data_IF_785563570309
#
_entry.id   IF_785563570309
#
_cell.length_a   1.000
_cell.length_b   1.000
_cell.length_c   1.000
_cell.angle_alpha   90.00
_cell.angle_beta   90.00
_cell.angle_gamma   90.00
#
_symmetry.space_group_name_H-M   'P 1'
#
loop_
_entity.id
_entity.type
_entity.pdbx_description
1 polymer ?
#
# COMPACT_ATOMS: atom_id res chain seq x y z
N UNK A 1 4.15 -0.22 13.38
CA UNK A 1 3.00 -1.24 13.42
C UNK A 1 2.85 -0.92 11.72
N UNK A 2 2.57 0.28 11.28
CA UNK A 2 2.12 0.79 9.61
C UNK A 2 3.18 -0.03 8.73
N UNK A 3 4.42 -0.01 8.95
CA UNK A 3 5.48 -0.16 7.80
C UNK A 3 5.48 -1.67 7.65
N UNK A 4 5.14 -2.61 9.05
CA UNK A 4 5.00 -4.44 8.68
C UNK A 4 3.71 -4.50 7.90
N UNK A 5 2.68 -3.60 8.59
CA UNK A 5 1.73 -3.63 7.53
C UNK A 5 1.51 -3.89 5.61
N UNK A 6 2.29 -2.48 5.44
CA UNK A 6 2.41 -2.47 4.30
C UNK A 6 3.51 -3.94 3.34
N UNK A 7 4.69 -3.79 4.53
CA UNK A 7 5.57 -5.07 3.94
C UNK A 7 4.61 -6.17 3.25
N UNK A 8 3.71 -6.78 4.65
CA UNK A 8 3.12 -7.68 4.44
C UNK A 8 1.89 -7.67 3.37
N UNK A 9 1.10 -6.58 3.46
CA UNK A 9 0.53 -6.67 2.11
C UNK A 9 0.89 -6.45 0.70
N UNK A 10 1.93 -6.06 0.57
CA UNK A 10 2.89 -6.11 -0.72
C UNK A 10 3.62 -7.22 -0.56
N UNK A 11 3.60 -8.31 0.20
CA UNK A 11 4.24 -9.45 -0.23
C UNK A 11 3.29 -10.75 -0.36
N UNK A 12 1.93 -10.33 0.07
CA UNK A 12 0.91 -11.27 0.28
C UNK A 12 0.10 -10.89 -1.59
N UNK A 13 -0.05 -9.79 -2.23
CA UNK A 13 -0.33 -9.29 -3.65
C UNK A 13 1.01 -9.60 -4.54
N UNK A 14 2.32 -10.22 -3.72
CA UNK A 14 3.28 -10.93 -4.81
C UNK A 14 3.16 -12.00 -4.93
N UNK A 15 3.00 -12.39 -3.63
CA UNK A 15 2.19 -14.10 -3.72
C UNK A 15 1.01 -14.59 -4.82
N UNK A 16 0.57 -13.93 -4.53
CA UNK A 16 -0.81 -14.33 -5.65
C UNK A 16 -0.79 -14.20 -6.98
N UNK A 17 0.45 -12.64 -7.66
CA UNK A 17 1.40 -12.78 -8.77
C UNK A 17 2.06 -14.05 -8.92
N UNK A 18 2.64 -14.67 -8.29
CA UNK A 18 3.72 -15.58 -8.06
C UNK A 18 2.63 -17.40 -8.37
N UNK A 19 1.58 -17.07 -7.92
CA UNK A 19 0.47 -18.14 -7.93
C UNK A 19 -0.48 -17.82 -9.81
N UNK A 20 -0.52 -16.76 -10.10
CA UNK A 20 -1.40 -16.87 -11.19
C UNK A 20 -0.24 -16.81 -12.53
N UNK A 21 1.15 -16.54 -12.12
CA UNK A 21 1.94 -17.09 -13.47
C UNK A 21 2.51 -18.28 -13.42
N UNK A 22 2.60 -18.92 -12.07
CA UNK A 22 2.17 -20.35 -11.87
C UNK A 22 1.35 -21.09 -12.53
N UNK A 23 0.07 -21.05 -12.84
CA UNK A 23 -1.23 -21.77 -13.16
C UNK A 23 -1.72 -20.89 -14.62
N UNK A 24 -1.33 -19.87 -15.06
CA UNK A 24 -1.87 -19.22 -16.14
C UNK A 24 -1.17 -19.00 -17.10
N UNK A 25 0.33 -18.72 -16.79
CA UNK A 25 1.47 -18.58 -18.05
C UNK A 25 1.81 -17.32 -18.07
N UNK A 26 3.10 -16.66 -18.15
CA UNK A 26 3.57 -15.26 -18.40
C UNK A 26 3.24 -14.54 -19.61
N UNK A 27 3.17 -13.80 -19.67
CA UNK A 27 2.95 -12.83 -20.79
C UNK A 27 3.85 -13.07 -22.28
N UNK A 28 5.04 -13.66 -21.75
CA UNK A 28 6.41 -13.98 -22.65
C UNK A 28 6.11 -15.54 -22.72
N UNK A 29 5.10 -16.49 -22.81
CA UNK A 29 4.86 -17.72 -23.36
C UNK A 29 5.66 -18.80 -22.41
N UNK A 30 6.23 -18.59 -21.23
CA UNK A 30 7.29 -19.20 -20.34
C UNK A 30 6.08 -19.85 -19.03
N UNK A 31 6.08 -21.33 -19.17
CA UNK A 31 5.06 -21.89 -18.16
C UNK A 31 5.91 -22.45 -17.34
N UNK A 32 6.22 -22.51 -15.85
CA UNK A 32 7.06 -23.09 -14.63
C UNK A 32 7.54 -22.51 -13.78
N UNK A 33 7.93 -23.15 -12.34
CA UNK A 33 8.14 -22.50 -11.45
C UNK A 33 9.04 -21.54 -11.12
N UNK A 34 10.58 -21.92 -12.26
CA UNK A 34 11.34 -20.94 -12.33
C UNK A 34 11.18 -19.57 -12.82
N UNK A 35 10.31 -19.61 -13.94
CA UNK A 35 9.74 -18.16 -14.54
C UNK A 35 9.57 -17.59 -13.71
N UNK A 36 7.69 -17.98 -12.54
CA UNK A 36 7.50 -17.34 -11.53
C UNK A 36 8.56 -17.12 -10.53
N UNK A 37 9.52 -17.64 -9.88
CA UNK A 37 10.23 -17.32 -9.35
C UNK A 37 11.43 -16.04 -9.57
N UNK A 38 11.75 -15.76 -11.33
CA UNK A 38 11.98 -15.26 -11.28
C UNK A 38 11.49 -13.85 -11.38
N UNK A 39 10.42 -14.06 -11.97
CA UNK A 39 9.48 -12.66 -12.44
C UNK A 39 8.82 -12.54 -10.79
N UNK A 40 8.32 -13.17 -9.89
CA UNK A 40 8.02 -12.66 -8.85
C UNK A 40 8.44 -12.80 -7.39
N UNK A 41 9.39 -13.86 -7.43
CA UNK A 41 9.80 -15.04 -6.38
C UNK A 41 11.31 -13.86 -5.71
N UNK A 42 12.28 -13.62 -6.78
CA UNK A 42 13.16 -12.49 -6.77
C UNK A 42 13.06 -11.27 -5.80
N UNK A 43 11.34 -10.43 -6.44
CA UNK A 43 11.05 -9.13 -5.36
C UNK A 43 11.00 -9.67 -4.27
N UNK A 44 10.37 -10.55 -3.98
CA UNK A 44 9.94 -10.69 -2.56
C UNK A 44 11.12 -10.80 -1.47
N UNK A 45 11.82 -11.66 -2.51
CA UNK A 45 13.42 -11.96 -1.99
C UNK A 45 14.41 -10.65 -1.59
N UNK A 46 14.21 -9.59 -2.79
CA UNK A 46 14.66 -8.18 -2.54
C UNK A 46 13.77 -7.17 -1.17
N UNK A 47 12.20 -7.85 -1.45
CA UNK A 47 11.98 -7.14 -0.07
C UNK A 47 12.32 -7.63 1.23
N UNK A 48 12.25 -8.55 1.44
CA UNK A 48 12.92 -9.37 2.57
C UNK A 48 14.42 -9.02 3.00
N UNK A 49 15.16 -9.07 2.01
CA UNK A 49 16.55 -8.30 2.24
C UNK A 49 16.30 -6.61 2.27
N UNK A 50 15.47 -6.48 2.00
CA UNK A 50 15.50 -4.93 1.85
C UNK A 50 15.49 -4.48 3.53
N UNK A 51 14.04 -5.31 3.87
CA UNK A 51 13.22 -5.23 5.33
C UNK A 51 14.37 -5.11 5.81
N UNK A 52 15.06 -6.15 6.22
CA UNK A 52 16.09 -6.85 7.07
C UNK A 52 17.44 -6.03 7.42
N UNK A 53 17.81 -5.63 6.00
CA UNK A 53 18.85 -4.23 6.27
C UNK A 53 17.95 -2.94 6.43
N UNK A 54 16.96 -2.68 6.36
CA UNK A 54 16.68 -1.42 6.95
C UNK A 54 16.07 -1.04 8.61
N UNK A 55 15.88 -2.78 8.69
CA UNK A 55 15.78 -2.81 10.31
C UNK A 55 17.39 -2.96 11.17
N UNK A 56 17.58 -3.40 10.51
CA UNK A 56 19.11 -3.28 11.36
C UNK A 56 19.93 -1.95 11.32
N UNK A 57 19.41 -1.32 10.12
CA UNK A 57 20.24 -0.06 10.14
C UNK A 57 19.97 0.92 11.10
N UNK A 58 17.99 1.20 11.05
CA UNK A 58 17.27 2.06 11.38
C UNK A 58 16.90 1.12 13.07
N UNK A 59 16.96 -0.15 13.71
CA UNK A 59 16.58 -0.39 14.91
C UNK A 59 17.19 -0.08 16.21
N UNK A 60 16.88 -0.74 17.26
CA UNK A 60 17.77 -0.69 18.53
C UNK A 60 19.51 -1.87 18.19
N UNK A 61 20.36 -1.36 19.26
CA UNK A 61 21.94 -1.82 19.39
C UNK A 61 21.49 -3.00 19.34
N UNK A 62 20.92 -3.68 19.85
CA UNK A 62 20.47 -5.58 19.34
C UNK A 62 20.65 -6.10 18.00
N UNK A 63 19.76 -5.48 17.14
CA UNK A 63 19.34 -5.67 15.48
C UNK A 63 20.62 -5.76 14.55
N UNK A 64 21.38 -5.13 14.99
CA UNK A 64 22.29 -4.61 13.90
C UNK A 64 23.21 -5.83 13.73
N UNK A 65 23.30 -6.99 13.72
CA UNK A 65 23.46 -8.58 13.85
C UNK A 65 22.70 -8.78 12.36
N UNK A 66 21.60 -7.86 11.96
CA UNK A 66 20.56 -8.51 10.88
C UNK A 66 20.92 -7.73 9.75
N UNK A 67 22.07 -6.24 9.44
CA UNK A 67 22.22 -5.62 8.94
C UNK A 67 23.03 -6.57 8.13
N UNK A 68 24.03 -7.04 8.11
CA UNK A 68 24.80 -8.05 7.31
C UNK A 68 24.31 -8.97 6.63
N UNK A 69 23.20 -9.86 7.02
CA UNK A 69 22.54 -10.90 6.53
C UNK A 69 21.48 -10.02 5.54
N UNK A 70 21.02 -9.16 5.59
CA UNK A 70 20.15 -7.85 5.00
C UNK A 70 20.76 -7.47 4.11
N UNK A 71 21.58 -7.25 3.83
CA UNK A 71 22.39 -6.73 2.66
C UNK A 71 22.96 -7.92 2.21
N UNK A 72 23.29 -8.71 2.13
CA UNK A 72 23.59 -9.84 1.44
C UNK A 72 22.34 -10.67 0.57
N UNK A 73 21.18 -10.53 1.43
CA UNK A 73 20.04 -10.87 0.39
C UNK A 73 19.37 -10.00 -0.39
N UNK A 74 19.75 -8.75 -0.21
CA UNK A 74 19.59 -7.61 -0.75
C UNK A 74 20.18 -7.47 -2.21
N UNK A 75 21.43 -7.61 -1.95
CA UNK A 75 22.57 -7.34 -3.32
C UNK A 75 22.26 -8.65 -3.97
N UNK A 76 21.91 -10.18 -3.29
CA UNK A 76 21.81 -11.56 -4.12
C UNK A 76 20.31 -10.79 -5.05
N UNK A 77 19.30 -10.58 -4.16
CA UNK A 77 18.09 -10.12 -5.32
C UNK A 77 18.52 -9.69 -6.13
N UNK A 78 19.32 -8.47 -6.06
CA UNK A 78 19.79 -7.28 -7.19
C UNK A 78 20.26 -7.86 -8.62
N UNK A 79 21.40 -8.80 -7.82
CA UNK A 79 22.06 -9.90 -8.97
C UNK A 79 21.13 -10.80 -9.73
N UNK A 80 19.99 -11.34 -9.02
CA UNK A 80 19.05 -11.96 -9.74
C UNK A 80 18.25 -11.36 -10.40
N UNK A 81 17.83 -10.21 -10.13
CA UNK A 81 16.95 -9.33 -10.86
C UNK A 81 17.66 -8.71 -12.41
N UNK A 82 19.18 -8.54 -12.48
CA UNK A 82 19.76 -8.02 -13.35
C UNK A 82 19.61 -9.90 -14.66
N UNK A 83 19.90 -10.68 -13.83
CA UNK A 83 19.60 -12.24 -14.46
C UNK A 83 18.21 -12.18 -15.03
N UNK A 84 17.10 -11.80 -14.29
CA UNK A 84 15.43 -11.89 -14.80
C UNK A 84 15.59 -10.96 -15.96
N UNK A 85 16.09 -9.60 -16.12
CA UNK A 85 15.89 -8.98 -16.85
C UNK A 85 16.24 -9.37 -17.81
N UNK A 86 17.45 -9.81 -17.94
CA UNK A 86 18.27 -10.17 -19.52
C UNK A 86 17.55 -11.57 -20.02
N UNK A 87 17.18 -12.60 -19.03
CA UNK A 87 16.76 -13.63 -19.80
C UNK A 87 15.36 -13.91 -20.07
N UNK A 88 14.64 -13.12 -19.32
CA UNK A 88 13.12 -13.40 -19.56
C UNK A 88 12.20 -11.86 -20.22
N UNK A 89 13.14 -10.94 -19.71
CA UNK A 89 12.57 -9.71 -20.39
C UNK A 89 13.38 -9.34 -21.81
N UNK A 90 14.45 -10.02 -22.25
CA UNK A 90 14.97 -9.92 -23.68
C UNK A 90 15.82 -8.51 -23.72
N UNK A 91 15.81 -7.89 -22.82
CA UNK A 91 16.76 -6.72 -22.17
C UNK A 91 18.19 -6.79 -22.62
N UNK A 92 19.03 -6.32 -23.12
CA UNK A 92 20.47 -6.10 -23.73
C UNK A 92 21.16 -6.09 -21.95
N UNK A 93 21.78 -6.80 -21.25
CA UNK A 93 23.19 -7.01 -20.04
C UNK A 93 23.25 -5.35 -19.61
N UNK A 94 23.60 -4.53 -20.91
CA UNK A 94 23.96 -3.37 -20.65
C UNK A 94 22.93 -2.24 -19.73
N UNK A 95 21.64 -2.26 -20.36
CA UNK A 95 20.56 -2.32 -19.59
C UNK A 95 19.99 -2.67 -18.08
N UNK A 96 19.96 -3.73 -18.09
CA UNK A 96 19.29 -4.50 -17.20
C UNK A 96 20.73 -4.65 -15.83
N UNK A 97 21.37 -4.19 -15.81
CA UNK A 97 22.60 -3.90 -15.00
C UNK A 97 22.01 -2.29 -14.53
N UNK A 98 21.37 -1.50 -15.29
CA UNK A 98 20.98 0.04 -14.35
C UNK A 98 19.68 0.09 -14.07
N UNK A 99 19.18 -0.82 -15.06
CA UNK A 99 17.41 -0.91 -14.60
C UNK A 99 16.75 -1.62 -13.56
N UNK A 100 17.65 -2.81 -13.14
CA UNK A 100 17.38 -3.18 -12.01
C UNK A 100 17.17 -2.88 -10.56
N UNK A 101 18.91 -1.92 -10.45
CA UNK A 101 19.03 -0.93 -8.84
C UNK A 101 17.53 0.20 -8.94
N UNK A 102 17.29 0.68 -9.95
CA UNK A 102 16.10 1.58 -10.27
C UNK A 102 14.96 1.02 -9.99
N UNK A 103 14.50 0.11 -10.75
CA UNK A 103 13.46 -0.89 -10.27
C UNK A 103 13.06 -1.41 -8.44
N UNK A 104 14.22 -1.34 -8.15
CA UNK A 104 14.44 -2.14 -6.83
C UNK A 104 14.16 -0.71 -5.78
N UNK A 105 14.82 0.30 -6.05
CA UNK A 105 14.35 1.26 -5.31
C UNK A 105 13.31 1.87 -5.52
N UNK A 106 12.93 2.13 -6.94
CA UNK A 106 11.31 2.51 -7.03
C UNK A 106 10.08 1.50 -6.20
N UNK A 107 10.60 0.22 -6.11
CA UNK A 107 9.26 -0.65 -4.69
C UNK A 107 9.47 0.01 -3.31
N UNK A 108 10.72 0.79 -2.69
CA UNK A 108 10.16 1.01 -1.48
C UNK A 108 9.62 2.79 -1.56
N UNK A 109 8.85 3.25 -2.45
CA UNK A 109 8.00 4.31 -2.33
C UNK A 109 6.45 3.50 -1.73
N UNK A 110 6.42 2.39 -2.19
CA UNK A 110 4.72 1.66 -1.87
C UNK A 110 5.01 0.90 -0.76
N UNK A 111 5.74 0.60 0.08
CA UNK A 111 5.90 -0.20 1.00
C UNK A 111 5.94 1.53 2.25
N UNK A 112 6.21 2.87 1.67
CA UNK A 112 6.48 3.86 2.76
C UNK A 112 4.97 4.41 2.65
N UNK A 113 4.23 4.06 1.38
CA UNK A 113 3.26 4.73 0.98
C UNK A 113 1.42 4.24 2.29
N UNK A 114 1.79 2.89 2.81
CA UNK A 114 1.40 2.74 4.15
C UNK A 114 1.32 3.63 5.25
N UNK A 115 2.60 4.18 5.31
CA UNK A 115 2.46 5.38 6.49
C UNK A 115 1.07 6.23 6.64
N UNK A 116 0.82 6.44 5.05
CA UNK A 116 -0.25 7.34 4.68
C UNK A 116 -1.66 7.20 5.91
N UNK A 117 -1.82 5.90 5.92
CA UNK A 117 -2.77 5.14 6.84
C UNK A 117 -3.02 5.60 8.14
N UNK A 118 -1.60 6.06 8.71
CA UNK A 118 -1.23 6.39 10.55
C UNK A 118 -1.30 7.54 10.55
N UNK A 119 -0.78 8.30 9.33
CA UNK A 119 -0.81 9.66 9.56
C UNK A 119 -2.26 10.06 9.27
N UNK A 120 -3.06 9.60 8.62
CA UNK A 120 -4.60 10.11 8.83
C UNK A 120 -5.12 9.71 10.02
N UNK A 121 -4.99 8.39 10.15
CA UNK A 121 -5.62 8.27 11.92
C UNK A 121 -5.12 8.96 12.71
N UNK A 122 -3.79 9.09 12.79
CA UNK A 122 -3.04 10.32 13.87
C UNK A 122 -4.04 11.83 13.83
N UNK A 123 -4.05 11.74 12.44
CA UNK A 123 -4.64 13.30 12.48
C UNK A 123 -6.21 13.55 13.14
N UNK A 124 -6.91 12.65 12.39
CA UNK A 124 -8.19 11.98 13.12
C UNK A 124 -8.46 12.17 14.69
N UNK A 125 -7.70 11.22 15.44
CA UNK A 125 -7.35 11.55 16.76
C UNK A 125 -7.17 12.74 17.88
N UNK A 126 -6.20 13.44 17.08
CA UNK A 126 -5.60 14.87 16.83
C UNK A 126 -6.77 15.95 17.02
N UNK A 127 -7.91 15.58 16.06
CA UNK A 127 -9.02 16.50 15.78
C UNK A 127 -9.85 16.45 16.76
N UNK A 128 -10.61 14.83 17.06
CA UNK A 128 -11.18 14.55 18.41
C UNK A 128 -10.48 14.43 19.42
N UNK A 129 -9.39 15.21 19.70
CA UNK A 129 -9.04 15.50 21.17
C UNK A 129 -9.34 17.35 20.96
N UNK A 130 -8.65 18.09 20.10
CA UNK A 130 -8.69 19.18 20.10
C UNK A 130 -10.29 19.45 20.25
N UNK A 131 -10.75 18.87 19.54
CA UNK A 131 -12.75 19.46 19.90
C UNK A 131 -13.14 19.17 20.89
N UNK A 132 -12.70 18.06 21.88
CA UNK A 132 -12.94 17.74 23.28
C UNK A 132 -12.69 18.80 24.01
N UNK A 133 -11.14 19.49 24.01
CA UNK A 133 -10.13 20.57 24.58
C UNK A 133 -11.13 21.65 24.66
N UNK A 134 -12.14 22.00 23.60
CA UNK A 134 -12.78 22.85 23.31
C UNK A 134 -13.85 23.18 24.23
N UNK A 135 -14.31 21.89 25.03
CA UNK A 135 -15.67 22.02 25.98
C UNK A 135 -14.96 22.62 27.09
N UNK A 136 -13.97 22.31 27.49
CA UNK A 136 -13.53 23.38 29.06
C UNK A 136 -13.72 24.56 29.22
N UNK A 137 -13.01 25.58 28.02
CA UNK A 137 -13.47 27.04 28.01
C UNK A 137 -15.04 27.20 27.68
N UNK A 138 -15.38 26.48 27.47
CA UNK A 138 -17.24 26.32 26.95
C UNK A 138 -18.16 26.65 28.16
N UNK A 139 -17.50 25.09 28.75
CA UNK A 139 -18.05 25.21 29.95
C UNK A 139 -18.04 26.07 30.92
N UNK A 140 -16.99 26.90 31.19
CA UNK A 140 -17.14 27.91 32.22
C UNK A 140 -17.70 29.04 31.30
N UNK A 141 -17.82 29.17 30.26
CA UNK A 141 -18.76 30.49 29.49
C UNK A 141 -20.15 30.02 30.00
N UNK A 142 -20.77 28.73 29.98
CA UNK A 142 -21.48 28.51 29.81
C UNK A 142 -22.39 28.80 31.74
N UNK A 143 -21.31 28.89 32.51
CA UNK A 143 -21.54 29.04 33.95
C UNK A 143 -21.61 30.53 34.56
N UNK A 144 -21.80 31.22 33.08
CA UNK A 144 -21.73 32.57 33.72
C UNK A 144 -23.43 33.35 33.21
N UNK A 145 -23.08 32.81 32.03
CA UNK A 145 -24.73 33.37 31.43
C UNK A 145 -25.26 31.60 31.06
N UNK A 146 -26.41 30.91 31.87
CA UNK A 146 -27.49 30.15 30.77
C UNK A 146 -28.13 30.50 29.73
N UNK A 147 -28.41 31.81 29.13
CA UNK A 147 -29.34 31.77 28.32
C UNK A 147 -28.21 31.64 26.65
N UNK A 148 -27.05 31.55 26.95
CA UNK A 148 -25.93 30.85 25.65
C UNK A 148 -25.68 29.80 25.76
N UNK A 149 -26.23 28.93 26.57
CA UNK A 149 -25.73 27.42 26.70
C UNK A 149 -26.39 26.31 25.66
N UNK A 150 -27.68 26.60 24.90
CA UNK A 150 -28.22 26.20 23.25
C UNK A 150 -27.41 26.30 22.28
N UNK A 151 -26.63 27.85 22.47
CA UNK A 151 -25.69 27.74 20.91
C UNK A 151 -24.40 27.04 20.87
N UNK A 152 -24.17 27.26 22.53
CA UNK A 152 -22.69 26.31 22.75
C UNK A 152 -22.76 25.09 22.63
N UNK A 153 -24.00 24.23 22.86
CA UNK A 153 -23.93 22.88 23.10
C UNK A 153 -24.19 22.50 21.54
N UNK A 154 -24.83 23.43 20.16
CA UNK A 154 -25.21 23.44 19.14
C UNK A 154 -23.44 23.12 18.49
N UNK A 155 -22.46 24.18 18.74
CA UNK A 155 -21.55 24.85 18.27
C UNK A 155 -20.74 23.44 18.52
N UNK A 156 -20.74 22.93 19.80
CA UNK A 156 -20.00 21.79 20.19
C UNK A 156 -20.44 19.93 19.38
N UNK A 157 -21.39 20.05 19.40
CA UNK A 157 -22.22 19.07 18.21
C UNK A 157 -21.89 19.05 16.84
N UNK A 158 -21.65 20.74 16.61
CA UNK A 158 -21.41 20.43 14.83
C UNK A 158 -19.68 19.98 14.85
N UNK A 159 -18.66 20.57 15.85
CA UNK A 159 -17.25 20.15 15.70
C UNK A 159 -18.02 18.84 15.83
N UNK A 160 -18.15 18.27 16.45
CA UNK A 160 -17.98 16.75 17.07
C UNK A 160 -18.16 15.52 15.66
N UNK A 161 -19.47 16.17 14.89
CA UNK A 161 -20.00 16.00 13.83
C UNK A 161 -18.96 16.00 12.59
N UNK A 162 -18.80 16.87 12.33
CA UNK A 162 -17.17 17.39 11.86
C UNK A 162 -16.15 16.57 11.95
N UNK A 163 -15.39 16.01 13.15
CA UNK A 163 -14.44 15.31 13.61
C UNK A 163 -14.82 13.81 13.11
N UNK A 164 -15.91 13.48 13.69
CA UNK A 164 -16.12 11.85 13.15
C UNK A 164 -16.66 11.78 12.02
N UNK A 165 -17.27 13.10 11.26
CA UNK A 165 -17.14 12.92 9.16
C UNK A 165 -16.09 13.13 8.68
N UNK A 166 -14.72 13.34 9.30
CA UNK A 166 -13.35 13.00 8.69
C UNK A 166 -12.79 11.77 9.07
N UNK A 167 -13.30 11.66 10.77
CA UNK A 167 -12.39 10.48 11.32
C UNK A 167 -13.29 8.93 10.18
N UNK A 168 -14.11 9.07 9.75
CA UNK A 168 -14.90 7.64 8.84
C UNK A 168 -14.74 7.95 7.20
N UNK A 169 -14.53 9.24 7.00
CA UNK A 169 -14.08 9.33 5.23
C UNK A 169 -12.61 9.32 4.95
N UNK A 170 -12.00 9.69 5.75
CA UNK A 170 -10.53 9.93 5.71
C UNK A 170 -9.77 9.00 5.43
N UNK A 171 -9.99 8.15 6.18
CA UNK A 171 -9.36 6.75 6.09
C UNK A 171 -9.51 6.48 5.12
N UNK A 172 -11.16 6.06 4.33
CA UNK A 172 -11.37 4.90 3.52
C UNK A 172 -11.17 4.91 2.26
N UNK A 173 -11.08 6.76 1.61
CA UNK A 173 -10.39 7.25 0.55
C UNK A 173 -8.82 6.72 0.40
N UNK A 174 -7.94 6.75 1.37
CA UNK A 174 -6.82 6.36 1.13
C UNK A 174 -6.88 4.81 1.17
N UNK A 175 -7.48 4.60 2.36
CA UNK A 175 -7.36 2.47 2.13
C UNK A 175 -7.73 2.25 0.75
N UNK A 176 -8.54 2.66 0.04
CA UNK A 176 -9.08 3.08 -1.39
C UNK A 176 -8.04 3.04 -2.32
N UNK A 177 -7.35 3.99 -2.00
CA UNK A 177 -5.94 4.31 -2.84
C UNK A 177 -4.96 3.48 -2.56
N UNK A 178 -4.40 3.05 -1.61
CA UNK A 178 -3.59 1.61 -1.20
C UNK A 178 -4.44 0.35 -2.16
N UNK A 179 -5.57 0.09 -1.78
CA UNK A 179 -6.11 -0.89 -2.56
C UNK A 179 -6.12 -1.02 -4.01
N UNK A 180 -6.12 0.04 -4.73
CA UNK A 180 -6.16 0.43 -5.94
C UNK A 180 -4.58 0.41 -7.07
N UNK A 181 -3.74 1.07 -6.27
CA UNK A 181 -2.34 1.54 -6.65
C UNK A 181 -1.52 0.69 -6.39
N UNK A 182 -1.39 0.42 -5.08
CA UNK A 182 -0.59 -0.78 -4.15
C UNK A 182 -0.73 -1.74 -4.71
N UNK A 183 -2.23 -2.87 -4.14
CA UNK A 183 -2.43 -3.53 -4.35
C UNK A 183 -2.60 -4.32 -5.83
N UNK A 184 -3.43 -3.86 -6.39
CA UNK A 184 -3.86 -3.90 -8.11
C UNK A 184 -2.81 -4.44 -8.72
N UNK A 185 -1.66 -3.12 -8.66
CA UNK A 185 -0.40 -2.99 -9.35
C UNK A 185 0.18 -4.47 -8.73
N UNK A 186 0.25 -5.28 -8.02
CA UNK A 186 1.31 -6.29 -8.04
C UNK A 186 1.07 -7.80 -8.51
N UNK A 187 -0.58 -7.45 -9.56
CA UNK A 187 -0.91 -9.10 -9.74
C UNK A 187 -1.37 -8.71 -10.99
N UNK A 188 -2.43 -7.31 -11.30
CA UNK A 188 -3.39 -7.36 -12.16
C UNK A 188 -2.65 -6.57 -13.61
N UNK A 189 -2.42 -7.63 -14.39
CA UNK A 189 -1.86 -7.52 -15.76
C UNK A 189 -3.54 -6.84 -16.31
N UNK A 190 -3.75 -5.58 -17.79
CA UNK A 190 -4.32 -5.36 -18.01
C UNK A 190 -5.04 -6.14 -19.37
N UNK A 191 -4.11 -7.93 -19.39
CA UNK A 191 -4.25 -8.76 -20.58
C UNK A 191 -5.24 -9.11 -20.61
N UNK A 192 -6.74 -8.61 -20.35
CA UNK A 192 -7.69 -9.76 -20.38
C UNK A 192 -8.72 -9.45 -21.78
N UNK A 193 -9.46 -10.02 -21.93
CA UNK A 193 -11.04 -9.46 -22.83
C UNK A 193 -12.05 -9.43 -22.51
N UNK A 194 -12.33 -8.40 -22.25
CA UNK A 194 -14.17 -8.18 -21.49
C UNK A 194 -15.00 -9.59 -22.07
N UNK A 195 -15.50 -9.49 -20.97
CA UNK A 195 -16.56 -10.75 -21.36
C UNK A 195 -17.50 -10.26 -22.28
N UNK A 196 -18.07 -10.59 -23.61
CA UNK A 196 -18.79 -10.55 -23.97
C UNK A 196 -19.92 -11.66 -23.74
N UNK A 197 -20.88 -11.27 -23.19
CA UNK A 197 -21.85 -12.01 -23.40
C UNK A 197 -22.20 -12.66 -24.71
N UNK A 198 -22.63 -14.03 -24.86
CA UNK A 198 -23.58 -14.35 -25.72
C UNK A 198 -25.12 -13.55 -25.70
N UNK A 199 -24.91 -12.78 -26.21
CA UNK A 199 -26.93 -11.89 -26.28
C UNK A 199 -26.99 -10.98 -26.97
N UNK A 200 -27.87 -10.90 -27.72
CA UNK A 200 -28.39 -9.57 -28.78
C UNK A 200 -28.43 -8.02 -27.43
N UNK A 201 -27.74 -7.09 -27.66
CA UNK A 201 -28.26 -5.85 -27.23
C UNK A 201 -29.84 -5.42 -27.42
N UNK A 202 -30.62 -5.95 -26.95
CA UNK A 202 -32.14 -5.58 -27.72
C UNK A 202 -32.07 -3.92 -26.85
N UNK A 203 -32.29 -3.01 -28.11
CA UNK A 203 -31.79 -1.74 -28.44
C UNK A 203 -33.15 -0.58 -27.78
N UNK A 204 -34.19 -1.47 -27.57
CA UNK A 204 -35.46 -0.51 -26.75
C UNK A 204 -36.51 -1.82 -26.08
N UNK A 205 -36.52 -1.25 -24.33
CA UNK A 205 -37.82 -1.91 -23.62
C UNK A 205 -37.92 -0.80 -23.16
N UNK A 206 -39.23 0.06 -23.12
CA UNK A 206 -39.76 1.47 -22.31
C UNK A 206 -39.95 0.47 -21.48
N UNK A 207 -39.53 1.39 -20.07
CA UNK A 207 -40.03 0.87 -18.71
C UNK A 207 -41.41 2.28 -18.44
N UNK A 208 -42.23 1.36 -18.35
CA UNK A 208 -43.30 1.88 -17.51
C UNK A 208 -43.42 1.77 -16.61
#
# INVERSE_FOLDING_TARGET
>A
MTIYLGFLHIIFGRIIGFRDVLFYGTDHGHVGLLAAFFEHGVWILLLIGGFMFSYGYLGPDEAEYMMQPGAIVALTAVVLLMWTLYNYHGIPLAISLLLAPIEAIGMMPSVISYVRLFAVGIVGVKIAETGNMLWDPMKDAVSDDPLFVPVFFVGWLAVQFFAWGLGVFSPNIHAARLHFVEWMRQYYDSSGEAFVPFGFRSHHVEVE
#
